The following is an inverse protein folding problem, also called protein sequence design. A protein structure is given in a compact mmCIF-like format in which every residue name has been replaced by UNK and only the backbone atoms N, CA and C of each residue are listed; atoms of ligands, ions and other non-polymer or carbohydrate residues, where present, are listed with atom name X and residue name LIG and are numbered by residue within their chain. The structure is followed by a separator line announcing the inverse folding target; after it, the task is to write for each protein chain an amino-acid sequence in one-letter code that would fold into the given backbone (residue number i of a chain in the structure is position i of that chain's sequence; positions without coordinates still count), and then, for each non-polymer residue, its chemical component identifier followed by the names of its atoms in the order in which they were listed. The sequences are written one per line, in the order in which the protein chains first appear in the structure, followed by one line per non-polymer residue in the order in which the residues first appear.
data_IF_350452336557
#
_entry.id   IF_350452336557
#
_cell.length_a   1.000
_cell.length_b   1.000
_cell.length_c   1.000
_cell.angle_alpha   90.00
_cell.angle_beta   90.00
_cell.angle_gamma   90.00
#
_symmetry.space_group_name_H-M   'P 1'
#
loop_
_entity.id
_entity.type
_entity.pdbx_description
1 polymer ?
#
# COMPACT_ATOMS: atom_id res chain seq x y z
N UNK A 1 -9.58 -28.36 -2.66
CA UNK A 1 -8.51 -27.90 -3.42
C UNK A 1 -8.87 -25.87 -3.50
N UNK A 2 -9.17 -25.49 -2.25
CA UNK A 2 -9.55 -24.42 -1.76
C UNK A 2 -8.75 -23.02 -2.81
N UNK A 3 -9.08 -22.19 -3.50
CA UNK A 3 -8.48 -21.52 -4.50
C UNK A 3 -7.85 -20.21 -3.42
N UNK A 4 -7.04 -20.26 -2.93
CA UNK A 4 -6.55 -18.93 -2.27
C UNK A 4 -6.99 -17.61 -2.90
N UNK A 5 -8.42 -17.46 -2.17
CA UNK A 5 -8.86 -16.11 -2.53
C UNK A 5 -7.95 -15.12 -2.46
N UNK A 6 -7.47 -15.06 -3.29
CA UNK A 6 -6.52 -13.58 -3.78
C UNK A 6 -8.26 -12.58 -3.34
N UNK A 7 -7.40 -12.05 -2.08
CA UNK A 7 -8.56 -10.34 -1.54
C UNK A 7 -8.68 -9.99 -2.80
N UNK A 8 -10.29 -9.54 -3.35
CA UNK A 8 -10.65 -9.00 -4.04
C UNK A 8 -9.62 -7.47 -3.73
N UNK A 9 -8.45 -6.75 -4.18
CA UNK A 9 -8.06 -5.65 -3.86
C UNK A 9 -8.73 -4.88 -5.06
N UNK A 10 -9.66 -3.47 -4.05
CA UNK A 10 -10.54 -2.92 -4.28
C UNK A 10 -9.85 -1.48 -4.15
N UNK A 11 -8.47 -1.95 -5.54
CA UNK A 11 -7.56 -0.75 -5.89
C UNK A 11 -8.36 0.90 -5.76
N UNK A 12 -8.20 1.60 -5.06
CA UNK A 12 -8.86 3.12 -4.74
C UNK A 12 -8.43 3.65 -6.51
N UNK A 13 -9.96 3.74 -6.71
CA UNK A 13 -9.87 3.76 -8.27
C UNK A 13 -8.99 5.52 -8.84
N UNK A 14 -8.75 6.31 -7.60
CA UNK A 14 -8.17 7.85 -8.49
C UNK A 14 -6.95 7.97 -7.05
N UNK A 15 -5.80 8.00 -7.70
CA UNK A 15 -5.12 8.94 -6.80
C UNK A 15 -4.44 10.13 -7.32
N UNK A 16 -4.98 11.21 -7.47
CA UNK A 16 -4.87 12.83 -8.01
C UNK A 16 -3.09 12.98 -8.77
N UNK A 17 -2.99 13.50 -9.94
CA UNK A 17 -2.16 12.96 -10.69
C UNK A 17 -0.86 11.73 -10.77
N UNK A 18 -1.89 10.90 -10.25
CA UNK A 18 -1.71 9.03 -11.24
C UNK A 18 -2.42 8.65 -11.76
N UNK A 19 -1.46 8.07 -13.38
CA UNK A 19 -1.76 7.49 -14.36
C UNK A 19 -2.32 6.10 -13.73
N UNK A 20 -3.31 5.10 -13.76
CA UNK A 20 -3.76 4.12 -13.55
C UNK A 20 -2.66 2.99 -14.63
N UNK A 21 -1.92 2.27 -14.84
CA UNK A 21 -1.20 1.35 -15.15
C UNK A 21 -1.58 0.05 -14.92
N UNK A 22 -2.03 -1.29 -15.74
CA UNK A 22 -1.56 -2.62 -15.56
C UNK A 22 0.02 -3.00 -16.01
N UNK A 23 0.96 -3.46 -15.28
CA UNK A 23 2.32 -3.63 -15.90
C UNK A 23 2.26 -5.62 -15.31
N UNK A 24 2.52 -6.59 -16.52
CA UNK A 24 2.99 -7.90 -16.27
C UNK A 24 1.23 -8.42 -15.37
N UNK A 25 0.26 -8.01 -15.36
CA UNK A 25 -1.03 -8.18 -14.97
C UNK A 25 -0.98 -7.17 -13.41
N UNK A 26 0.05 -6.87 -13.12
CA UNK A 26 -0.22 -6.09 -11.56
C UNK A 26 -0.52 -4.65 -11.69
N UNK A 27 -1.52 -4.18 -11.32
CA UNK A 27 -2.20 -3.23 -11.37
C UNK A 27 -1.44 -1.75 -10.76
N UNK A 28 -1.36 -0.81 -10.90
CA UNK A 28 0.04 0.01 -10.34
C UNK A 28 -0.66 1.55 -10.75
N UNK A 29 -0.04 2.63 -9.96
CA UNK A 29 -0.21 3.89 -10.21
C UNK A 29 1.22 4.47 -11.16
N UNK A 30 1.44 5.14 -12.26
CA UNK A 30 2.41 5.65 -12.60
C UNK A 30 2.05 7.56 -12.72
N UNK A 31 3.68 7.87 -12.27
CA UNK A 31 3.89 9.36 -12.10
C UNK A 31 5.18 9.54 -12.69
N UNK A 32 4.90 10.18 -14.06
CA UNK A 32 6.68 10.44 -14.89
C UNK A 32 6.81 8.94 -15.16
N UNK A 33 7.78 8.46 -14.46
CA UNK A 33 8.82 7.85 -14.79
C UNK A 33 8.69 6.27 -13.65
N UNK A 34 7.90 6.81 -13.28
CA UNK A 34 7.99 6.18 -11.55
C UNK A 34 6.45 5.39 -11.20
N UNK A 35 6.77 4.58 -10.83
CA UNK A 35 5.58 3.35 -10.44
C UNK A 35 5.24 3.34 -9.53
N UNK A 36 4.14 3.28 -8.51
CA UNK A 36 4.03 3.02 -7.32
C UNK A 36 2.95 2.16 -6.77
N UNK A 37 2.97 1.43 -5.99
CA UNK A 37 1.72 0.43 -5.24
C UNK A 37 1.11 1.72 -4.33
N UNK A 38 -0.59 1.59 -4.41
CA UNK A 38 -1.04 2.20 -3.27
C UNK A 38 -2.30 1.28 -2.74
N UNK A 39 -2.48 1.17 -1.58
CA UNK A 39 -3.64 0.25 -0.79
C UNK A 39 -3.50 1.39 0.07
N UNK A 40 -4.99 1.90 0.24
CA UNK A 40 -5.42 2.93 1.35
C UNK A 40 -5.84 2.34 2.58
N UNK A 41 -5.51 1.04 2.38
CA UNK A 41 -6.22 0.52 3.67
C UNK A 41 -5.35 0.63 4.36
N UNK A 42 -3.79 0.24 3.92
CA UNK A 42 -2.60 0.29 4.61
C UNK A 42 -1.60 1.41 4.60
N UNK A 43 -1.75 2.36 3.73
CA UNK A 43 -0.77 3.59 3.51
C UNK A 43 -1.70 5.11 2.99
N UNK A 44 -1.86 5.80 3.61
CA UNK A 44 -2.02 6.90 2.83
C UNK A 44 -1.30 7.51 1.91
N UNK A 45 0.29 7.05 2.02
CA UNK A 45 0.91 7.61 0.94
C UNK A 45 1.45 6.31 -0.34
N UNK A 46 1.31 6.53 -1.55
CA UNK A 46 1.88 5.68 -2.55
C UNK A 46 3.45 5.35 -2.21
N UNK A 47 3.31 3.74 -2.37
CA UNK A 47 4.72 3.13 -2.27
C UNK A 47 5.69 3.20 -3.87
N UNK A 48 6.81 4.06 -4.32
CA UNK A 48 7.14 3.41 -5.38
C UNK A 48 7.98 2.33 -4.88
N UNK A 49 7.12 1.33 -6.10
CA UNK A 49 7.92 0.04 -6.41
C UNK A 49 8.68 -0.04 -8.10
N UNK A 50 9.07 1.01 -8.63
CA UNK A 50 9.78 0.70 -9.88
C UNK A 50 9.76 1.79 -10.47
N UNK A 51 9.85 1.71 -11.96
CA UNK A 51 9.83 2.70 -13.56
C UNK A 51 9.45 2.09 -14.54
N UNK A 52 9.03 2.72 -15.28
CA UNK A 52 8.09 2.44 -16.54
C UNK A 52 8.87 1.58 -17.72
N UNK A 53 10.34 2.34 -17.56
CA UNK A 53 11.52 1.49 -18.18
C UNK A 53 12.07 0.39 -18.01
N UNK A 54 11.99 -0.04 -16.62
CA UNK A 54 12.66 -0.71 -16.27
C UNK A 54 11.75 -1.96 -15.30
N UNK A 55 10.69 -1.95 -15.15
CA UNK A 55 9.22 -2.51 -14.66
C UNK A 55 9.31 -2.19 -13.20
N UNK A 56 8.89 -3.71 -12.13
CA UNK A 56 8.85 -3.64 -10.58
C UNK A 56 10.42 -3.30 -10.25
N UNK A 57 10.90 -3.22 -9.02
CA UNK A 57 12.21 -3.52 -8.33
C UNK A 57 11.76 -5.14 -7.98
N UNK A 58 12.95 -5.74 -7.49
CA UNK A 58 12.96 -6.75 -7.28
C UNK A 58 12.78 -7.44 -6.08
N UNK A 59 12.94 -6.43 -5.23
CA UNK A 59 12.20 -6.24 -3.81
C UNK A 59 10.68 -6.22 -3.52
N UNK A 60 10.16 -6.01 -4.16
CA UNK A 60 8.94 -5.28 -4.76
C UNK A 60 8.24 -6.04 -3.09
N UNK A 61 7.91 -6.93 -3.09
CA UNK A 61 7.41 -8.12 -2.36
C UNK A 61 7.54 -7.64 -0.88
N UNK A 62 9.06 -7.61 -0.40
CA UNK A 62 9.61 -7.03 0.86
C UNK A 62 8.97 -5.83 1.33
N UNK A 63 9.15 -4.95 0.47
CA UNK A 63 8.95 -3.17 0.52
C UNK A 63 7.42 -3.27 0.73
N UNK A 64 6.59 -4.23 -0.19
CA UNK A 64 5.30 -4.11 0.29
C UNK A 64 5.34 -4.90 1.99
N UNK A 65 5.76 -5.68 2.40
CA UNK A 65 5.18 -6.07 3.57
C UNK A 65 6.01 -5.54 4.84
N UNK A 66 6.92 -4.98 4.34
CA UNK A 66 7.56 -4.11 5.36
C UNK A 66 6.70 -2.76 5.70
N UNK A 67 5.82 -2.41 4.74
CA UNK A 67 4.87 -1.23 4.86
C UNK A 67 3.57 -1.54 5.48
N UNK A 68 3.33 -3.35 5.29
CA UNK A 68 1.63 -3.54 6.18
C UNK A 68 1.97 -3.75 7.64
N UNK A 69 3.64 -4.45 7.71
CA UNK A 69 4.12 -3.93 8.86
C UNK A 69 4.04 -2.83 10.06
N UNK A 70 4.94 -2.34 9.00
CA UNK A 70 4.83 -0.57 9.45
C UNK A 70 3.48 -0.05 10.03
N UNK A 71 2.51 -0.18 8.91
CA UNK A 71 0.58 -0.06 9.18
C UNK A 71 0.09 -0.48 10.67
N UNK A 72 0.70 -1.79 10.55
CA UNK A 72 0.12 -2.29 11.96
C UNK A 72 0.17 -2.04 12.86
N UNK A 73 1.81 -1.56 12.94
CA UNK A 73 2.35 -0.90 14.27
C UNK A 73 1.92 0.30 14.36
N UNK A 74 1.29 0.95 13.64
CA UNK A 74 0.97 2.11 13.97
C UNK A 74 -0.37 1.96 14.12
N UNK A 75 -1.07 1.57 13.73
CA UNK A 75 -2.58 1.01 14.31
C UNK A 75 -2.52 0.40 15.66
N UNK A 76 -1.73 -0.38 15.88
CA UNK A 76 -0.84 -0.72 17.62
C UNK A 76 -1.21 0.12 18.18
N UNK A 77 -0.30 1.28 18.02
CA UNK A 77 0.23 2.71 19.30
C UNK A 77 -1.13 3.54 19.30
N UNK A 78 -1.77 3.48 18.07
CA UNK A 78 -3.20 4.55 18.51
C UNK A 78 -4.18 3.85 18.81
N UNK A 79 -4.21 2.42 18.74
CA UNK A 79 -5.36 1.94 19.72
C UNK A 79 -4.94 1.72 21.69
N UNK A 80 -3.38 2.07 21.28
CA UNK A 80 -2.74 1.71 22.63
C UNK A 80 -3.12 2.97 23.13
N UNK A 81 -3.05 4.53 22.00
CA UNK A 81 -3.40 5.61 22.95
C UNK A 81 -4.59 6.15 23.20
N UNK A 82 -5.88 5.35 22.61
CA UNK A 82 -7.08 5.39 22.92
C UNK A 82 -7.55 4.85 23.95
N UNK A 83 -6.53 3.68 24.40
CA UNK A 83 -7.00 2.58 25.79
C UNK A 83 -6.68 3.37 27.03
N UNK A 84 -5.99 5.12 26.97
CA UNK A 84 -5.39 5.56 28.10
C UNK A 84 -6.81 6.43 28.27
N UNK A 85 -7.33 6.11 29.26
CA UNK A 85 -8.69 6.78 30.03
C UNK A 85 -8.14 8.28 30.57
N UNK A 86 -9.54 9.15 30.02
CA UNK A 86 -8.63 10.54 30.46
C UNK A 86 -8.54 10.69 32.00
N UNK A 87 -7.37 11.11 32.25
CA UNK A 87 -6.95 11.42 33.40
C UNK A 87 -7.86 12.70 33.67
N UNK A 88 -8.69 12.68 34.41
CA UNK A 88 -9.72 14.12 34.55
C UNK A 88 -8.60 14.58 36.06
N UNK A 89 -8.19 15.85 35.61
CA UNK A 89 -7.77 16.57 36.90
C UNK A 89 -7.53 18.01 36.36
#
# INVERSE_FOLDING_TARGET
MDGVGIPKYRMPTNLHAYQRVIIRGIPAWKKGNALYYYEQEVATNPLQIGTVSEGFVSNVDELCSERIEAFRRTIEVRNRASAAPPKKK
#
